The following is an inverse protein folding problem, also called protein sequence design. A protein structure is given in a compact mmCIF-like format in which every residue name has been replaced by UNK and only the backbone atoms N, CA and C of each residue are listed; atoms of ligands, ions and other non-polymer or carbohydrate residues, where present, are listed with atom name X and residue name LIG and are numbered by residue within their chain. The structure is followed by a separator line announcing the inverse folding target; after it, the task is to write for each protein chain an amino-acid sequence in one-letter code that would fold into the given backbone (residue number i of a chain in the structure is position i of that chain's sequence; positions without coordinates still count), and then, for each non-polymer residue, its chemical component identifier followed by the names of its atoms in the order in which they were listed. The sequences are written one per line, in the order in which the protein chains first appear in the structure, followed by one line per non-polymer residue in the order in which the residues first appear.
data_IF_076791253321
#
_entry.id   IF_076791253321
#
_cell.length_a   1.000
_cell.length_b   1.000
_cell.length_c   1.000
_cell.angle_alpha   90.00
_cell.angle_beta   90.00
_cell.angle_gamma   90.00
#
_symmetry.space_group_name_H-M   'P 1'
#
loop_
_entity.id
_entity.type
_entity.pdbx_description
1 polymer ?
#
# COMPACT_ATOMS: atom_id res chain seq x y z
N UNK A 1 -11.00 -5.62 -6.73
CA UNK A 1 -9.62 -5.38 -6.29
C UNK A 1 -9.89 -3.77 -5.95
N UNK A 2 -10.08 -3.68 -4.28
CA UNK A 2 -10.35 -2.17 -4.36
C UNK A 2 -9.08 -1.11 -4.04
N UNK A 3 -8.64 -1.09 -5.43
CA UNK A 3 -7.22 -0.72 -5.59
C UNK A 3 -6.86 1.05 -4.91
N UNK A 4 -6.64 1.39 -3.87
CA UNK A 4 -5.97 2.61 -3.34
C UNK A 4 -4.79 3.15 -4.61
N UNK A 5 -5.36 4.21 -4.97
CA UNK A 5 -4.62 4.94 -5.32
C UNK A 5 -3.23 5.83 -5.45
N UNK A 6 -3.23 6.01 -3.77
CA UNK A 6 -2.16 6.42 -3.37
C UNK A 6 -1.17 5.48 -2.53
N UNK A 7 -1.31 4.25 -2.68
CA UNK A 7 -0.77 2.76 -2.53
C UNK A 7 0.12 2.58 -3.43
N UNK A 8 1.38 2.01 -2.95
CA UNK A 8 2.03 1.37 -4.08
C UNK A 8 1.84 -0.48 -3.64
N UNK A 9 1.73 -1.17 -4.66
CA UNK A 9 1.67 -2.45 -4.59
C UNK A 9 3.09 -3.62 -4.86
N UNK A 10 3.00 -4.42 -4.54
CA UNK A 10 4.29 -4.93 -4.60
C UNK A 10 3.54 -6.45 -5.21
N UNK A 11 4.85 -7.16 -5.90
CA UNK A 11 4.35 -8.68 -6.66
C UNK A 11 4.13 -9.26 -5.41
N UNK A 12 4.22 -9.50 -4.13
CA UNK A 12 4.43 -9.97 -2.91
C UNK A 12 3.03 -10.07 -2.40
N UNK A 13 2.47 -9.70 -3.00
CA UNK A 13 0.83 -9.26 -1.82
C UNK A 13 0.65 -8.36 -0.90
N UNK A 14 2.02 -7.28 -0.81
CA UNK A 14 2.04 -6.00 -0.33
C UNK A 14 1.82 -4.86 -0.39
N UNK A 15 1.51 -3.80 0.48
CA UNK A 15 1.14 -2.52 -0.52
C UNK A 15 1.67 -1.61 0.83
N UNK A 16 2.37 -0.27 0.04
CA UNK A 16 2.62 1.10 1.05
C UNK A 16 1.98 2.28 0.93
N UNK A 17 1.73 3.15 1.64
CA UNK A 17 0.77 4.05 1.60
C UNK A 17 1.71 5.32 2.21
N UNK A 18 1.69 6.64 1.50
CA UNK A 18 2.18 7.63 2.42
C UNK A 18 1.65 8.28 2.43
N UNK A 19 2.02 8.79 4.03
CA UNK A 19 1.04 9.76 4.76
C UNK A 19 1.70 10.74 5.48
N UNK A 20 2.21 12.10 4.79
CA UNK A 20 3.50 12.89 5.35
C UNK A 20 4.66 12.39 5.53
N UNK A 21 5.04 12.24 6.42
CA UNK A 21 6.22 11.35 7.46
C UNK A 21 6.01 10.09 7.86
N UNK A 22 5.01 9.64 7.71
CA UNK A 22 4.67 8.00 7.94
C UNK A 22 4.74 7.21 6.94
N UNK A 23 5.09 6.25 7.10
CA UNK A 23 4.07 5.09 5.58
C UNK A 23 3.94 3.80 6.42
N UNK A 24 2.37 3.65 5.64
CA UNK A 24 1.66 2.56 6.53
C UNK A 24 1.67 1.50 5.52
N UNK A 25 2.24 0.38 5.92
CA UNK A 25 2.01 -0.60 5.15
C UNK A 25 1.17 -2.06 5.54
N UNK A 26 0.63 -2.68 4.83
CA UNK A 26 0.03 -4.17 4.78
C UNK A 26 -0.15 -4.62 3.35
N UNK A 27 -1.04 -6.20 3.61
CA UNK A 27 -0.65 -7.15 2.94
C UNK A 27 -2.56 -6.85 2.35
N UNK A 28 -2.42 -7.22 0.80
CA UNK A 28 -3.57 -6.94 -0.24
C UNK A 28 -4.46 -8.24 0.36
N UNK A 29 -5.34 -8.17 0.31
CA UNK A 29 -6.89 -9.43 0.14
C UNK A 29 -6.39 -10.08 -1.27
#
# INVERSE_FOLDING_TARGET
MKLDKDARYAKTHEWARKEGDLIIVGVSD
#
